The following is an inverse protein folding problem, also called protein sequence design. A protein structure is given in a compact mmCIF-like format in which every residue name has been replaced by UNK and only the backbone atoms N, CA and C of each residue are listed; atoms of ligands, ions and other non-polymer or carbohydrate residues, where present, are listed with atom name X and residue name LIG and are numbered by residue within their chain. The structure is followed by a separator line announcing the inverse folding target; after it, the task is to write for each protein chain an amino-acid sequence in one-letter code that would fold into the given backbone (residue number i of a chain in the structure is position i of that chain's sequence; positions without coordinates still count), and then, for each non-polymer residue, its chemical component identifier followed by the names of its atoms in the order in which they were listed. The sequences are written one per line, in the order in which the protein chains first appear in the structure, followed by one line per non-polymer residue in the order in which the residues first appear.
data_IF_072713143073
#
_entry.id   IF_072713143073
#
_cell.length_a   1.000
_cell.length_b   1.000
_cell.length_c   1.000
_cell.angle_alpha   90.00
_cell.angle_beta   90.00
_cell.angle_gamma   90.00
#
_symmetry.space_group_name_H-M   'P 1'
#
loop_
_entity.id
_entity.type
_entity.pdbx_description
1 polymer ?
#
# COMPACT_ATOMS: atom_id res chain seq x y z
N UNK A 1 29.03 4.08 7.56
CA UNK A 1 29.68 3.07 8.73
C UNK A 1 30.05 3.44 10.10
N UNK A 2 29.03 3.44 10.74
CA UNK A 2 29.10 3.72 12.30
C UNK A 2 30.91 4.05 12.85
N UNK A 3 30.63 5.30 13.60
CA UNK A 3 32.01 5.16 14.45
C UNK A 3 31.92 4.13 15.42
N UNK A 4 33.39 3.81 15.90
CA UNK A 4 33.35 2.85 17.10
C UNK A 4 32.72 3.25 18.38
N UNK A 5 32.73 4.95 18.41
CA UNK A 5 32.31 5.78 19.47
C UNK A 5 30.95 6.31 19.57
N UNK A 6 30.00 6.04 18.61
CA UNK A 6 28.40 6.01 18.47
C UNK A 6 27.57 4.50 18.86
N UNK A 7 28.71 3.52 18.56
CA UNK A 7 28.61 2.37 19.20
C UNK A 7 28.54 1.85 20.35
N UNK A 8 29.79 2.43 21.16
CA UNK A 8 30.02 2.44 22.44
C UNK A 8 28.78 3.22 22.71
N UNK A 9 28.45 5.05 22.79
CA UNK A 9 27.53 5.44 23.47
C UNK A 9 25.82 4.81 22.94
N UNK A 10 25.63 3.87 22.38
CA UNK A 10 24.36 3.73 22.15
C UNK A 10 23.85 4.68 21.13
N UNK A 11 24.46 5.72 20.43
CA UNK A 11 23.72 6.74 19.65
C UNK A 11 23.81 6.50 18.55
N UNK A 12 22.17 6.88 17.91
CA UNK A 12 21.35 6.22 16.55
C UNK A 12 21.76 7.56 16.13
N UNK A 13 22.47 7.44 14.74
CA UNK A 13 23.26 9.15 13.67
C UNK A 13 21.92 9.14 13.10
N UNK A 14 20.76 9.53 12.32
CA UNK A 14 20.24 10.01 11.46
C UNK A 14 20.07 10.79 10.94
N UNK A 15 20.18 10.47 9.29
CA UNK A 15 20.66 12.17 8.47
C UNK A 15 19.44 12.73 8.62
N UNK A 16 19.92 13.93 8.37
CA UNK A 16 18.65 15.31 8.44
C UNK A 16 17.63 15.00 7.18
N UNK A 17 18.19 14.38 6.42
CA UNK A 17 17.00 13.93 5.38
C UNK A 17 15.82 13.54 5.66
N UNK A 18 15.83 12.75 6.56
CA UNK A 18 14.88 11.89 6.96
C UNK A 18 13.49 12.85 7.59
N UNK A 19 12.55 12.33 7.41
CA UNK A 19 11.42 13.09 8.07
C UNK A 19 10.45 11.65 8.60
N UNK A 20 9.29 12.15 9.51
CA UNK A 20 8.18 11.29 10.13
C UNK A 20 8.14 11.16 11.33
N UNK A 21 7.93 10.10 12.60
CA UNK A 21 7.81 9.76 13.65
C UNK A 21 8.55 8.63 14.45
N UNK A 22 9.19 8.96 15.39
CA UNK A 22 9.85 7.37 16.18
C UNK A 22 8.86 7.35 17.51
N UNK A 23 8.06 6.50 17.63
CA UNK A 23 7.77 6.39 18.90
C UNK A 23 8.34 5.47 19.52
N UNK A 24 8.84 5.86 21.11
CA UNK A 24 9.04 4.93 21.96
C UNK A 24 8.19 4.83 23.11
N UNK A 25 8.90 3.79 24.01
CA UNK A 25 7.82 3.44 25.24
C UNK A 25 7.37 4.83 25.96
N UNK A 26 8.52 5.88 25.96
CA UNK A 26 7.96 6.78 26.94
C UNK A 26 7.66 7.87 26.34
N UNK A 27 7.82 8.49 25.07
CA UNK A 27 7.66 9.63 23.95
C UNK A 27 7.94 9.36 21.98
N UNK A 28 7.11 10.15 21.58
CA UNK A 28 6.78 10.48 20.19
C UNK A 28 7.88 11.61 19.86
N UNK A 29 9.04 11.45 19.32
CA UNK A 29 9.85 11.91 18.31
C UNK A 29 8.75 12.32 17.11
N UNK A 30 9.00 13.72 16.76
CA UNK A 30 8.36 13.98 15.38
C UNK A 30 9.74 14.28 14.32
N UNK A 31 10.17 14.02 13.63
CA UNK A 31 10.98 14.43 12.30
C UNK A 31 10.09 15.26 11.49
N UNK A 32 10.46 16.73 11.70
CA UNK A 32 10.15 17.60 10.55
C UNK A 32 10.99 17.70 9.67
N UNK A 33 10.67 18.12 8.65
CA UNK A 33 11.81 18.85 7.75
C UNK A 33 12.06 20.16 7.50
N UNK A 34 13.12 20.46 7.03
CA UNK A 34 13.83 21.45 7.31
C UNK A 34 13.42 22.81 7.08
N UNK A 35 11.99 22.83 6.75
CA UNK A 35 11.11 23.89 5.51
C UNK A 35 9.71 23.63 6.78
N UNK A 36 9.63 24.58 7.16
CA UNK A 36 8.28 24.67 8.50
C UNK A 36 7.07 24.79 7.72
N UNK A 37 7.14 25.47 6.85
CA UNK A 37 5.70 25.61 5.49
C UNK A 37 5.04 24.46 5.30
N UNK A 38 6.07 23.43 4.95
CA UNK A 38 6.11 21.93 4.95
C UNK A 38 5.72 20.55 5.80
N UNK A 39 4.25 20.39 5.98
CA UNK A 39 3.59 19.66 7.10
C UNK A 39 3.63 18.94 6.72
N UNK A 40 3.26 17.27 7.41
CA UNK A 40 3.47 15.97 7.31
C UNK A 40 2.03 15.80 6.37
N UNK A 41 1.14 16.44 6.19
CA UNK A 41 0.63 16.50 5.63
C UNK A 41 0.76 16.81 3.56
N UNK A 42 1.85 17.36 3.28
CA UNK A 42 2.90 17.99 2.29
C UNK A 42 3.47 16.81 1.29
N UNK A 43 3.82 16.22 2.52
CA UNK A 43 5.11 14.65 2.28
C UNK A 43 3.86 13.88 2.15
N UNK A 44 2.78 13.30 2.97
CA UNK A 44 1.95 12.48 2.16
C UNK A 44 1.35 12.69 0.76
N UNK A 45 0.95 14.02 0.73
CA UNK A 45 0.49 14.33 -0.78
C UNK A 45 1.67 13.94 -2.01
N UNK A 46 2.96 14.22 -1.29
CA UNK A 46 4.05 13.75 -2.27
C UNK A 46 3.93 12.83 -2.56
N UNK A 47 3.88 11.68 -1.43
CA UNK A 47 3.87 10.00 -1.94
C UNK A 47 2.95 9.84 -2.51
N UNK A 48 1.57 10.20 -2.29
CA UNK A 48 0.44 9.30 -3.12
C UNK A 48 0.44 9.99 -4.34
N UNK A 49 1.01 11.22 -5.10
CA UNK A 49 1.57 11.62 -5.87
C UNK A 49 1.96 11.04 -6.49
N UNK A 50 3.51 10.00 -6.34
CA UNK A 50 4.59 9.82 -7.05
C UNK A 50 4.02 8.28 -7.08
N UNK A 51 3.10 7.80 -6.38
CA UNK A 51 2.68 6.19 -6.16
C UNK A 51 1.44 6.01 -6.62
N UNK A 52 0.81 6.52 -6.35
CA UNK A 52 -1.30 6.47 -6.98
C UNK A 52 -1.40 7.43 -7.88
N UNK A 53 -1.16 8.55 -7.97
CA UNK A 53 -2.11 9.72 -9.05
C UNK A 53 -1.17 9.48 -10.44
N UNK A 54 -2.45 8.97 -11.02
CA UNK A 54 -2.46 9.03 -12.42
C UNK A 54 -3.21 10.46 -13.53
N UNK A 55 -2.90 11.03 -14.29
CA UNK A 55 -3.72 11.94 -14.63
C UNK A 55 -5.06 11.71 -15.34
N UNK A 56 -5.62 10.31 -15.35
CA UNK A 56 -6.71 10.93 -15.16
C UNK A 56 -7.63 10.50 -13.60
N UNK A 57 -7.24 10.50 -12.49
CA UNK A 57 -7.52 10.93 -11.53
C UNK A 57 -8.26 11.89 -11.16
N UNK A 58 -9.81 11.13 -9.82
CA UNK A 58 -9.70 13.21 -9.54
C UNK A 58 -8.87 13.20 -8.27
N UNK A 59 -8.65 14.11 -7.94
CA UNK A 59 -8.52 15.09 -7.07
C UNK A 59 -8.33 14.42 -5.81
N UNK A 60 -9.74 13.84 -5.02
CA UNK A 60 -9.93 13.01 -4.20
C UNK A 60 -9.25 12.02 -3.68
N UNK A 61 -8.39 11.53 -4.57
CA UNK A 61 -7.11 10.74 -3.85
C UNK A 61 -6.18 11.34 -3.35
N UNK A 62 -5.80 12.27 -3.67
CA UNK A 62 -4.68 13.58 -2.80
C UNK A 62 -5.33 13.99 -1.35
N UNK A 63 -6.68 14.33 -1.44
CA UNK A 63 -7.62 14.66 -0.49
C UNK A 63 -7.17 13.84 1.28
N UNK A 64 -6.67 14.61 2.12
CA UNK A 64 -5.89 14.00 3.10
C UNK A 64 -6.16 15.02 4.56
N UNK A 65 -7.22 16.48 4.07
CA UNK A 65 -7.60 17.19 4.84
C UNK A 65 -8.61 16.82 5.91
N UNK A 66 -9.09 15.66 6.67
CA UNK A 66 -9.44 15.15 7.54
C UNK A 66 -8.56 15.04 8.75
N UNK A 67 -7.52 15.14 8.82
CA UNK A 67 -6.44 14.54 9.61
C UNK A 67 -5.57 15.52 10.06
N UNK A 68 -6.67 16.59 11.19
CA UNK A 68 -6.16 17.52 11.98
C UNK A 68 -4.50 17.34 12.41
N UNK A 69 -3.43 17.39 12.32
CA UNK A 69 -2.15 18.03 13.14
C UNK A 69 -1.16 16.44 12.86
N UNK A 70 -1.89 15.44 12.93
CA UNK A 70 -1.01 14.00 12.63
C UNK A 70 -1.85 13.00 12.18
N UNK A 71 -1.36 12.66 10.55
CA UNK A 71 -2.11 11.43 9.83
C UNK A 71 -1.27 10.48 10.42
N UNK A 72 -2.59 9.72 11.21
CA UNK A 72 -2.17 8.24 11.39
C UNK A 72 -2.43 7.54 9.94
N UNK A 73 -1.18 6.97 9.34
CA UNK A 73 -1.13 6.12 7.97
C UNK A 73 -2.16 4.89 8.19
N UNK A 74 -1.58 4.57 9.46
CA UNK A 74 -2.21 2.76 10.22
C UNK A 74 -4.36 3.51 10.04
N UNK A 75 -4.39 4.10 11.05
CA UNK A 75 -5.54 4.23 10.72
C UNK A 75 -6.31 4.57 9.56
N UNK A 76 -5.65 5.54 8.26
CA UNK A 76 -6.32 5.46 7.24
C UNK A 76 -6.45 4.28 6.38
N UNK A 77 -5.56 3.90 6.46
CA UNK A 77 -5.45 1.96 5.50
C UNK A 77 -6.44 1.58 6.06
N UNK A 78 -6.43 1.37 7.51
CA UNK A 78 -8.28 0.66 8.35
C UNK A 78 -9.04 0.83 7.58
N UNK A 79 -9.37 1.93 7.61
CA UNK A 79 -10.76 2.86 7.19
C UNK A 79 -10.88 2.49 6.12
N UNK A 80 -9.86 2.35 5.31
CA UNK A 80 -9.74 2.63 3.65
C UNK A 80 -10.30 0.98 3.41
N UNK A 81 -9.33 0.24 3.91
CA UNK A 81 -9.89 -1.21 4.11
C UNK A 81 -11.33 -1.56 4.57
N UNK A 82 -11.95 -0.86 5.39
CA UNK A 82 -13.25 -1.19 5.67
C UNK A 82 -14.45 -0.79 4.81
N UNK A 83 -14.08 0.21 4.07
CA UNK A 83 -14.76 0.71 2.77
C UNK A 83 -14.69 0.09 2.10
N UNK A 84 -13.49 -0.55 1.48
CA UNK A 84 -13.36 -1.86 0.61
C UNK A 84 -14.16 -3.16 1.13
N UNK A 85 -13.93 -3.07 1.91
CA UNK A 85 -15.08 -4.72 2.43
C UNK A 85 -16.05 -4.51 2.60
N UNK A 86 -17.12 -3.17 2.74
CA UNK A 86 -18.20 -3.08 2.63
C UNK A 86 -18.81 -2.78 1.16
N UNK A 87 -18.30 -2.76 0.14
CA UNK A 87 -18.09 -2.02 -1.43
C UNK A 87 -17.77 -4.01 -1.61
N UNK A 88 -17.61 -5.18 -1.43
CA UNK A 88 -17.30 -6.33 -2.14
C UNK A 88 -15.83 -6.01 -1.95
N UNK A 89 -15.57 -7.23 -1.21
CA UNK A 89 -14.24 -7.73 -1.42
C UNK A 89 -13.63 -8.28 -3.22
N UNK A 90 -11.92 -7.96 -3.65
CA UNK A 90 -12.12 -8.16 -4.86
C UNK A 90 -11.83 -9.86 -5.33
N UNK A 91 -12.37 -10.23 -5.65
CA UNK A 91 -11.82 -12.19 -6.34
C UNK A 91 -11.65 -12.08 -7.72
N UNK A 92 -10.46 -12.35 -7.94
CA UNK A 92 -9.77 -12.38 -9.36
C UNK A 92 -10.97 -13.71 -10.11
N UNK A 93 -10.74 -13.93 -11.42
CA UNK A 93 -11.02 -15.05 -12.13
C UNK A 93 -10.08 -15.66 -12.21
N UNK A 94 -9.70 -17.00 -12.24
CA UNK A 94 -9.18 -18.04 -12.23
C UNK A 94 -9.22 -18.92 -13.27
N UNK A 95 -8.08 -19.74 -14.47
CA UNK A 95 -8.73 -20.99 -14.69
C UNK A 95 -8.56 -22.04 -14.55
N UNK A 96 -8.41 -22.76 -14.24
CA UNK A 96 -8.35 -23.97 -13.60
C UNK A 96 -8.28 -25.16 -14.20
N UNK A 97 -7.16 -26.17 -14.80
CA UNK A 97 -7.60 -27.06 -15.54
C UNK A 97 -7.53 -28.33 -14.11
N UNK A 98 -8.69 -29.22 -14.16
CA UNK A 98 -9.53 -29.98 -13.17
C UNK A 98 -9.65 -31.35 -13.50
N UNK A 99 -9.31 -32.57 -13.53
CA UNK A 99 -10.14 -33.73 -13.42
C UNK A 99 -11.60 -33.74 -12.52
N UNK A 100 -12.84 -33.83 -13.11
CA UNK A 100 -13.81 -33.84 -12.54
C UNK A 100 -14.58 -34.88 -12.94
N UNK A 101 -15.34 -35.89 -11.76
CA UNK A 101 -16.58 -36.76 -12.14
C UNK A 101 -17.85 -36.41 -13.04
N UNK A 102 -18.00 -34.86 -13.38
CA UNK A 102 -19.37 -34.05 -14.02
C UNK A 102 -18.75 -33.24 -15.13
N UNK A 103 -19.26 -33.10 -16.03
CA UNK A 103 -19.23 -32.13 -16.69
C UNK A 103 -19.03 -30.99 -16.29
N UNK A 104 -18.20 -29.84 -16.39
CA UNK A 104 -17.98 -28.39 -16.22
C UNK A 104 -17.33 -27.76 -16.52
N UNK A 105 -17.55 -26.17 -17.57
CA UNK A 105 -16.65 -26.16 -17.55
C UNK A 105 -15.77 -26.37 -19.17
N UNK A 106 -14.94 -25.82 -19.34
CA UNK A 106 -14.80 -26.34 -21.32
C UNK A 106 -13.30 -27.71 -20.91
N UNK A 107 -14.22 -29.05 -21.43
CA UNK A 107 -13.60 -30.22 -21.64
C UNK A 107 -12.65 -30.48 -22.55
N UNK A 108 -11.46 -31.28 -22.12
CA UNK A 108 -10.85 -31.25 -23.13
C UNK A 108 -10.75 -32.86 -23.28
N UNK A 109 -11.96 -33.11 -24.49
CA UNK A 109 -12.11 -34.58 -24.72
C UNK A 109 -11.02 -35.89 -24.85
N UNK A 110 -10.13 -35.14 -25.36
CA UNK A 110 -8.95 -36.09 -25.68
C UNK A 110 -8.23 -36.80 -25.15
N UNK A 111 -7.98 -35.76 -23.57
CA UNK A 111 -7.60 -36.14 -22.21
C UNK A 111 -8.32 -36.92 -21.42
N UNK A 112 -9.99 -36.53 -21.25
CA UNK A 112 -10.99 -37.40 -20.84
C UNK A 112 -11.27 -38.83 -20.83
N UNK A 113 -11.27 -38.66 -22.51
CA UNK A 113 -11.20 -40.24 -23.17
C UNK A 113 -9.43 -41.37 -22.52
N UNK A 114 -8.63 -40.55 -22.31
CA UNK A 114 -7.67 -41.47 -22.20
C UNK A 114 -7.81 -41.07 -20.48
N UNK A 115 -8.53 -40.74 -19.47
CA UNK A 115 -8.59 -40.93 -18.50
C UNK A 115 -9.73 -42.02 -17.88
N UNK A 116 -10.49 -41.56 -19.12
CA UNK A 116 -11.71 -43.58 -19.05
C UNK A 116 -10.82 -44.16 -19.23
N UNK A 117 -10.25 -44.48 -20.20
CA UNK A 117 -9.37 -45.74 -20.61
C UNK A 117 -8.41 -46.26 -19.67
N UNK A 118 -7.66 -45.66 -18.54
CA UNK A 118 -7.46 -44.92 -17.42
C UNK A 118 -8.14 -45.61 -15.91
N UNK A 119 -9.40 -45.76 -16.38
CA UNK A 119 -10.43 -45.93 -15.20
C UNK A 119 -10.37 -45.05 -14.13
N UNK A 120 -9.95 -43.80 -13.95
CA UNK A 120 -10.09 -43.09 -13.16
C UNK A 120 -11.31 -42.75 -12.46
N UNK A 121 -11.09 -42.28 -11.36
CA UNK A 121 -12.88 -42.09 -10.97
C UNK A 121 -13.49 -40.77 -11.57
N UNK A 122 -11.76 -39.52 -11.92
CA UNK A 122 -12.31 -38.14 -11.83
C UNK A 122 -12.09 -37.95 -13.75
N UNK A 123 -12.67 -38.61 -14.48
CA UNK A 123 -12.31 -39.17 -15.85
C UNK A 123 -12.47 -37.50 -16.50
N UNK A 124 -13.27 -36.60 -16.18
CA UNK A 124 -13.78 -35.34 -17.16
C UNK A 124 -12.52 -34.35 -16.66
N UNK A 125 -11.35 -34.31 -17.46
CA UNK A 125 -10.24 -33.35 -17.50
C UNK A 125 -10.82 -32.00 -18.09
N UNK A 126 -11.47 -30.79 -17.13
CA UNK A 126 -11.75 -29.67 -17.77
C UNK A 126 -11.46 -28.56 -17.32
N UNK A 127 -11.18 -27.40 -18.26
CA UNK A 127 -11.14 -25.70 -17.68
C UNK A 127 -12.19 -25.17 -16.77
N UNK A 128 -11.69 -25.03 -15.70
CA UNK A 128 -13.00 -24.67 -14.81
C UNK A 128 -12.32 -23.44 -14.02
N UNK A 129 -13.49 -22.47 -14.19
CA UNK A 129 -13.65 -20.97 -13.83
C UNK A 129 -13.78 -20.80 -12.23
N UNK A 130 -13.09 -20.49 -11.95
CA UNK A 130 -13.37 -19.97 -10.34
C UNK A 130 -12.98 -18.81 -9.96
N UNK A 131 -14.04 -18.13 -8.98
CA UNK A 131 -13.68 -16.64 -8.33
C UNK A 131 -12.31 -16.89 -7.11
N UNK A 132 -11.38 -16.54 -7.38
CA UNK A 132 -10.40 -16.27 -6.25
C UNK A 132 -10.37 -15.29 -5.48
N UNK A 133 -10.18 -15.45 -3.95
CA UNK A 133 -10.14 -14.65 -3.23
C UNK A 133 -8.45 -14.21 -3.03
N UNK A 134 -7.74 -15.23 -2.97
CA UNK A 134 -6.25 -15.08 -3.09
C UNK A 134 -5.72 -14.28 -4.49
N UNK A 135 -5.62 -13.14 -4.48
CA UNK A 135 -4.45 -12.13 -5.35
C UNK A 135 -3.69 -11.71 -5.16
N UNK A 136 -3.03 -10.56 -6.03
CA UNK A 136 -1.89 -9.44 -5.90
C UNK A 136 -2.64 -8.54 -4.71
N UNK A 137 -3.66 -8.05 -5.40
CA UNK A 137 -4.68 -6.73 -4.40
C UNK A 137 -4.55 -7.28 -3.01
N UNK A 138 -5.71 -8.44 -2.49
CA UNK A 138 -6.03 -8.84 -1.50
C UNK A 138 -4.51 -9.42 -0.94
N UNK A 139 -3.69 -9.80 -1.62
CA UNK A 139 -2.12 -10.14 -0.83
C UNK A 139 -1.48 -9.21 -0.60
N UNK A 140 -1.84 -7.89 -0.86
CA UNK A 140 -0.83 -6.69 -0.67
C UNK A 140 -1.20 -6.57 0.72
N UNK A 141 -2.87 -6.15 0.48
CA UNK A 141 -3.73 -5.84 1.76
C UNK A 141 -3.63 -6.75 2.88
N UNK A 142 -3.68 -7.87 2.83
CA UNK A 142 -3.12 -9.10 3.89
C UNK A 142 -2.02 -8.64 4.33
N UNK A 143 -0.77 -8.51 3.72
CA UNK A 143 0.90 -8.71 4.03
C UNK A 143 0.59 -6.77 5.25
N UNK A 144 -0.22 -6.05 4.67
CA UNK A 144 0.22 -4.68 5.40
C UNK A 144 -0.76 -5.21 6.70
N UNK A 145 -1.81 -5.71 7.09
CA UNK A 145 -2.76 -6.12 7.67
C UNK A 145 -1.92 -6.89 9.08
N UNK A 146 -1.13 -7.76 8.64
CA UNK A 146 0.06 -9.04 9.04
C UNK A 146 0.87 -8.10 10.23
N UNK A 147 1.07 -6.91 9.14
CA UNK A 147 2.67 -5.86 9.62
C UNK A 147 1.69 -5.03 11.13
N UNK A 148 0.35 -4.84 10.52
CA UNK A 148 -0.10 -3.70 11.95
C UNK A 148 -0.51 -4.59 12.50
N UNK A 149 -0.92 -6.03 13.06
CA UNK A 149 -1.37 -6.81 13.59
C UNK A 149 -0.31 -6.75 14.89
N UNK A 150 0.72 -6.76 14.46
CA UNK A 150 2.05 -7.14 15.78
C UNK A 150 2.14 -5.45 16.53
N UNK A 151 1.27 -4.57 16.41
CA UNK A 151 1.02 -3.67 17.11
C UNK A 151 -0.45 -3.59 17.88
N UNK A 152 -0.59 -3.46 19.34
CA UNK A 152 -0.94 -3.95 20.17
C UNK A 152 -2.79 -2.74 19.70
N UNK A 153 -2.69 -1.59 19.73
CA UNK A 153 -3.53 -0.86 19.24
C UNK A 153 -4.23 -1.26 18.20
N UNK A 154 -3.80 -1.98 17.24
CA UNK A 154 -4.85 -1.94 16.13
C UNK A 154 -5.16 -3.74 16.28
N UNK A 155 -4.23 -4.50 16.94
CA UNK A 155 -4.46 -6.30 16.77
C UNK A 155 -5.64 -6.31 16.87
N UNK A 156 -6.99 -5.88 17.74
CA UNK A 156 -8.44 -6.38 17.91
C UNK A 156 -9.08 -5.79 16.01
N UNK A 157 -9.14 -4.75 15.73
CA UNK A 157 -9.30 -4.37 14.79
C UNK A 157 -8.66 -4.95 13.62
N UNK A 158 -7.24 -4.93 13.25
CA UNK A 158 -6.91 -5.79 12.51
C UNK A 158 -7.63 -7.44 12.48
N UNK A 159 -7.68 -8.14 13.38
CA UNK A 159 -7.67 -9.65 13.61
C UNK A 159 -9.41 -9.54 12.93
N UNK A 160 -10.39 -8.51 13.27
CA UNK A 160 -11.53 -8.88 12.53
C UNK A 160 -11.37 -8.57 11.02
N UNK A 161 -10.95 -7.45 10.59
CA UNK A 161 -10.67 -7.34 9.11
C UNK A 161 -10.28 -8.62 8.30
N UNK A 162 -9.20 -9.00 8.85
CA UNK A 162 -8.28 -10.53 8.96
C UNK A 162 -9.23 -11.99 8.39
N UNK A 163 -10.40 -11.90 9.41
CA UNK A 163 -11.13 -12.88 8.85
C UNK A 163 -11.97 -12.86 7.52
N UNK A 164 -12.08 -11.48 6.69
CA UNK A 164 -12.73 -11.42 5.46
C UNK A 164 -11.73 -11.91 4.35
N UNK A 165 -10.61 -11.53 4.78
CA UNK A 165 -9.44 -12.70 3.60
C UNK A 165 -8.72 -14.12 3.85
N UNK A 166 -9.84 -14.40 4.57
CA UNK A 166 -9.20 -16.03 4.82
C UNK A 166 -8.87 -16.63 3.92
N UNK A 167 -7.69 -17.90 3.76
CA UNK A 167 -7.01 -18.43 2.36
C UNK A 167 -6.25 -17.00 1.73
N UNK A 168 -6.01 -15.91 2.09
CA UNK A 168 -4.79 -14.97 1.46
C UNK A 168 -3.29 -15.39 1.88
N UNK A 169 -2.39 -15.30 1.29
CA UNK A 169 -1.28 -15.82 2.03
C UNK A 169 -0.48 -14.56 2.66
N UNK A 170 -0.45 -13.32 2.47
CA UNK A 170 0.08 -12.30 3.04
C UNK A 170 1.52 -12.16 3.30
N UNK A 171 2.53 -12.67 2.51
CA UNK A 171 3.37 -12.87 2.94
C UNK A 171 4.41 -11.70 1.63
N UNK A 172 4.02 -10.54 1.02
CA UNK A 172 4.82 -9.71 0.12
C UNK A 172 5.82 -8.72 1.40
N UNK A 173 7.27 -9.07 1.02
CA UNK A 173 8.04 -8.45 1.59
C UNK A 173 8.37 -6.93 1.37
N UNK A 174 7.82 -6.43 -0.44
CA UNK A 174 8.04 -5.04 -1.03
C UNK A 174 7.03 -4.91 -1.10
N UNK A 175 6.24 -3.58 -0.56
CA UNK A 175 4.66 -3.09 -0.84
C UNK A 175 5.30 -1.95 -2.12
N UNK A 176 5.54 -1.54 -2.63
CA UNK A 176 6.61 -0.36 -3.54
C UNK A 176 6.20 -1.47 -4.67
N UNK A 177 6.96 -2.19 -4.97
CA UNK A 177 7.07 -3.38 -6.18
C UNK A 177 6.36 -4.37 -6.05
N UNK A 178 5.42 -4.77 -5.00
CA UNK A 178 4.36 -5.40 -5.72
C UNK A 178 3.14 -4.55 -6.03
N UNK A 179 2.70 -3.24 -5.21
CA UNK A 179 2.13 -2.19 -6.21
C UNK A 179 2.77 -1.95 -7.86
N UNK A 180 3.55 -1.59 -7.99
CA UNK A 180 3.95 -1.32 -9.23
C UNK A 180 3.61 -2.14 -10.35
N UNK A 181 3.33 -3.79 -10.07
CA UNK A 181 3.43 -4.88 -10.83
C UNK A 181 1.57 -4.87 -11.26
N UNK A 182 0.77 -4.58 -10.07
CA UNK A 182 -0.41 -4.60 -9.96
C UNK A 182 -0.82 -3.81 -11.40
N UNK A 183 -1.74 -3.95 -12.17
CA UNK A 183 -2.04 -3.61 -13.43
C UNK A 183 -4.14 -3.23 -12.92
N UNK A 184 -4.25 -1.94 -12.73
CA UNK A 184 -5.63 -1.04 -12.44
C UNK A 184 -6.03 -1.08 -14.16
N UNK A 185 -7.15 -1.54 -13.69
CA UNK A 185 -8.33 -1.37 -14.69
C UNK A 185 -9.31 -0.48 -13.96
N UNK A 186 -10.69 -0.32 -14.86
CA UNK A 186 -12.05 0.34 -13.98
C UNK A 186 -12.34 -0.37 -13.12
N UNK A 187 -12.55 -1.42 -12.73
CA UNK A 187 -13.22 -2.14 -11.70
C UNK A 187 -11.92 -2.60 -10.08
N UNK A 188 -10.68 -2.39 -10.72
CA UNK A 188 -9.98 -2.33 -9.39
C UNK A 188 -9.27 -0.76 -9.43
N UNK A 189 -9.98 -0.16 -10.10
CA UNK A 189 -8.72 1.46 -10.10
C UNK A 189 -9.11 2.05 -8.10
N UNK A 190 -10.74 1.56 -7.21
CA UNK A 190 -11.09 1.72 -6.12
C UNK A 190 -10.00 1.97 -5.20
N UNK A 191 -9.36 -0.01 -5.48
CA UNK A 191 -8.41 -0.17 -4.37
C UNK A 191 -7.20 0.22 -4.34
N UNK A 192 -6.68 0.88 -5.24
CA UNK A 192 -5.43 1.98 -5.33
C UNK A 192 -4.73 2.39 -4.47
N UNK A 193 -5.75 3.72 -3.80
CA UNK A 193 -5.44 4.26 -2.57
C UNK A 193 -5.44 3.50 -1.62
N UNK A 194 -6.10 2.61 -1.51
CA UNK A 194 -5.59 1.10 -0.38
C UNK A 194 -4.46 0.41 -0.50
N UNK A 195 -4.12 0.60 -1.62
CA UNK A 195 -2.85 -0.40 -1.84
C UNK A 195 -1.55 0.54 -1.87
N UNK A 196 -1.86 1.86 -2.24
CA UNK A 196 -0.16 2.46 -1.47
C UNK A 196 -0.13 3.09 -0.40
N UNK A 197 -1.88 3.06 0.57
CA UNK A 197 -0.86 3.47 2.14
C UNK A 197 -0.53 1.27 2.56
N UNK A 198 -1.13 0.35 2.01
CA UNK A 198 -0.64 -1.14 2.23
C UNK A 198 0.93 -0.79 2.12
N UNK A 199 1.53 -0.74 1.04
CA UNK A 199 2.71 -0.40 0.00
C UNK A 199 3.47 0.41 1.25
N UNK A 200 3.03 1.37 1.73
CA UNK A 200 3.95 2.39 2.55
C UNK A 200 4.03 1.86 4.16
N UNK A 201 2.95 1.03 4.55
CA UNK A 201 2.88 0.65 5.46
C UNK A 201 4.08 -0.71 5.51
N UNK A 202 4.17 -1.82 4.87
CA UNK A 202 5.02 -2.63 4.63
C UNK A 202 6.22 -2.11 4.07
N UNK A 203 7.03 -0.68 3.45
CA UNK A 203 8.25 -0.65 3.51
C UNK A 203 8.41 0.58 4.20
N UNK A 204 7.71 1.32 5.11
CA UNK A 204 8.23 2.12 5.68
C UNK A 204 7.72 2.25 7.25
N UNK A 205 6.96 1.51 7.77
CA UNK A 205 6.48 1.00 9.03
C UNK A 205 7.40 0.57 9.72
N UNK A 206 7.86 0.73 10.63
CA UNK A 206 8.60 -0.25 11.27
C UNK A 206 8.44 -0.19 13.10
N UNK A 207 8.46 -1.60 13.59
CA UNK A 207 7.84 -2.01 15.19
C UNK A 207 9.21 -2.32 15.63
N UNK A 208 9.44 -1.63 17.00
CA UNK A 208 10.49 -1.99 18.01
C UNK A 208 9.59 -2.97 19.14
N UNK A 209 10.59 -3.94 19.11
CA UNK A 209 9.99 -4.78 20.74
C UNK A 209 10.83 -3.99 22.04
N UNK A 210 11.28 -3.36 22.18
CA UNK A 210 12.02 -2.67 22.62
C UNK A 210 11.53 -3.76 24.31
N UNK A 211 12.23 -4.65 24.95
CA UNK A 211 11.62 -5.28 26.01
C UNK A 211 10.35 -5.79 26.36
N UNK A 212 9.68 -5.77 27.18
CA UNK A 212 8.43 -6.82 27.91
C UNK A 212 6.79 -5.35 27.41
N UNK A 213 8.09 -4.32 26.74
CA UNK A 213 6.90 -3.08 26.47
C UNK A 213 6.30 -2.72 25.36
N UNK A 214 4.89 -2.83 25.24
CA UNK A 214 4.22 -2.39 23.96
C UNK A 214 5.10 -1.91 22.88
N UNK A 215 4.57 -2.86 21.62
CA UNK A 215 5.34 -2.74 20.42
C UNK A 215 5.37 -0.76 19.86
N UNK A 216 6.12 -0.21 20.03
CA UNK A 216 5.88 1.20 19.29
C UNK A 216 6.18 0.83 17.84
N UNK A 217 5.35 2.05 16.70
CA UNK A 217 5.49 2.41 16.07
C UNK A 217 6.32 3.34 15.22
N UNK A 218 7.31 3.31 14.20
CA UNK A 218 7.88 4.30 13.78
C UNK A 218 7.83 4.12 12.27
N UNK A 219 7.76 6.01 11.58
CA UNK A 219 7.64 5.65 10.37
C UNK A 219 8.85 6.97 10.00
N UNK A 220 9.29 6.26 9.25
CA UNK A 220 10.57 7.46 8.54
C UNK A 220 10.23 7.20 7.26
N UNK A 221 10.63 8.67 6.11
CA UNK A 221 10.89 8.77 4.68
C UNK A 221 12.18 9.12 4.53
N UNK A 222 12.73 9.28 3.46
CA UNK A 222 13.48 10.15 2.91
C UNK A 222 12.87 11.30 2.53
N UNK A 223 13.43 11.82 2.61
CA UNK A 223 12.29 13.83 2.15
C UNK A 223 13.10 14.08 0.72
N UNK A 224 14.73 14.00 0.82
CA UNK A 224 15.24 14.40 -0.19
C UNK A 224 15.21 13.60 -1.02
N UNK A 225 14.80 12.34 -1.05
CA UNK A 225 14.69 11.43 -2.15
C UNK A 225 12.95 11.37 -3.05
N UNK A 226 11.85 11.37 -1.75
CA UNK A 226 10.86 11.71 -2.28
C UNK A 226 10.47 12.79 -3.06
N UNK A 227 11.77 14.06 -2.39
CA UNK A 227 11.08 14.98 -2.86
C UNK A 227 12.05 15.34 -4.79
N UNK A 228 12.60 14.66 -5.14
CA UNK A 228 13.82 14.27 -6.14
C UNK A 228 12.85 13.66 -6.92
N UNK A 229 12.26 12.53 -6.96
CA UNK A 229 10.91 12.00 -7.18
C UNK A 229 9.80 12.23 -7.94
N UNK A 230 9.44 13.02 -6.82
CA UNK A 230 8.09 13.81 -7.15
C UNK A 230 8.56 15.30 -8.49
N UNK A 231 9.81 15.50 -7.95
CA UNK A 231 10.07 16.72 -9.42
C UNK A 231 10.15 16.09 -10.66
N UNK A 232 10.98 15.28 -10.73
CA UNK A 232 11.32 14.00 -11.73
C UNK A 232 9.83 13.77 -12.39
N UNK A 233 8.86 13.22 -11.58
CA UNK A 233 7.44 12.97 -11.94
C UNK A 233 7.03 14.11 -12.54
N UNK A 234 6.98 15.37 -11.87
CA UNK A 234 6.69 16.26 -12.52
C UNK A 234 6.85 17.19 -13.97
N UNK A 235 7.98 16.97 -13.90
CA UNK A 235 8.95 16.97 -14.95
C UNK A 235 8.71 16.28 -16.32
N UNK A 236 8.50 14.82 -16.05
CA UNK A 236 8.16 13.85 -17.28
C UNK A 236 6.70 13.81 -17.87
N UNK A 237 5.38 14.10 -16.68
CA UNK A 237 4.21 14.14 -16.53
C UNK A 237 4.00 15.80 -17.47
N UNK A 238 4.32 16.75 -17.43
CA UNK A 238 3.87 17.59 -18.06
C UNK A 238 4.39 17.84 -19.36
N UNK A 239 3.93 18.18 -20.52
CA UNK A 239 4.57 17.85 -21.97
C UNK A 239 5.24 18.92 -22.01
N UNK A 240 6.20 18.49 -23.09
CA UNK A 240 7.54 19.83 -23.02
C UNK A 240 7.90 20.63 -23.88
N UNK A 241 6.05 21.62 -23.75
CA UNK A 241 5.64 22.63 -24.08
C UNK A 241 6.27 23.98 -23.77
N UNK A 242 6.77 25.07 -23.86
CA UNK A 242 7.93 25.60 -23.50
C UNK A 242 6.68 26.93 -23.05
N UNK A 243 5.51 26.81 -22.62
CA UNK A 243 5.00 28.05 -21.82
C UNK A 243 4.86 28.16 -20.27
N UNK A 244 6.35 27.80 -19.43
CA UNK A 244 6.99 27.86 -18.65
C UNK A 244 7.08 28.94 -17.76
N UNK A 245 6.19 28.92 -17.06
CA UNK A 245 6.47 29.62 -15.29
C UNK A 245 5.03 30.49 -14.74
N UNK A 246 4.42 30.69 -15.10
CA UNK A 246 2.60 31.91 -14.76
C UNK A 246 1.67 30.81 -14.31
N UNK A 247 1.64 29.51 -15.16
CA UNK A 247 0.37 28.56 -14.33
C UNK A 247 1.20 27.79 -13.36
N UNK A 248 2.07 26.99 -13.18
CA UNK A 248 2.55 26.14 -12.11
C UNK A 248 2.47 27.21 -10.87
N UNK A 249 3.04 27.90 -10.95
CA UNK A 249 2.98 28.77 -9.72
C UNK A 249 1.36 29.32 -9.31
N UNK A 250 0.40 28.93 -10.03
CA UNK A 250 -0.73 29.69 -9.88
C UNK A 250 -1.96 28.24 -9.54
N UNK A 251 -1.74 27.10 -10.01
CA UNK A 251 -2.28 25.95 -10.16
C UNK A 251 -1.45 25.07 -8.51
N UNK A 252 -0.42 25.10 -8.93
CA UNK A 252 0.20 24.32 -7.35
C UNK A 252 0.00 25.70 -6.17
N UNK A 253 0.47 26.73 -6.24
CA UNK A 253 -0.29 27.36 -5.19
C UNK A 253 -1.75 27.24 -5.09
N UNK A 254 -2.42 27.44 -6.07
CA UNK A 254 -4.03 27.30 -5.75
C UNK A 254 -4.43 26.13 -4.83
N UNK A 255 -3.80 24.48 -5.18
CA UNK A 255 -3.69 23.71 -4.59
C UNK A 255 -3.22 23.60 -3.25
N UNK A 256 -2.09 24.64 -3.16
CA UNK A 256 -1.51 24.29 -1.56
C UNK A 256 -1.81 25.41 -0.71
N UNK A 257 -2.90 26.71 -1.50
CA UNK A 257 -2.99 28.23 -0.65
C UNK A 257 -4.03 28.24 -0.78
N UNK A 258 -5.65 27.34 -0.68
CA UNK A 258 -6.70 27.32 -1.09
C UNK A 258 -7.27 27.23 0.22
N UNK A 259 -6.97 27.77 1.48
CA UNK A 259 -6.83 27.94 2.77
C UNK A 259 -6.02 28.61 3.27
N UNK A 260 -5.61 29.44 3.34
CA UNK A 260 -4.62 29.98 4.03
C UNK A 260 -5.23 31.64 4.27
N UNK A 261 -6.77 31.20 4.90
CA UNK A 261 -7.60 32.00 6.18
C UNK A 261 -8.47 31.16 6.36
#
# INVERSE_FOLDING_TARGET
MWSNEERRENLISISNSYVGYIVTPIRKINLSPKYDEIGFEHIFRMYLYIYSYQKTDDNSILDITNSNKEIDIANTFLKSVEKNIQQGIYQSYSKRLKDVSAIKGRIRYAKTYQNYLLNKHNYVSSYISGLEINNDINNLIVSALVKLRKIKKYTSRVSSLLMYYQGVSGDIENGSKALAEINFNSNTNRFKQTLTYASMIIDRLDFDNVGNTLGTESFLINFDKLFEDFVAKILTTIPKKKSFLFGLQLEIMVQFTDRMD
#
